data_IF_564749866399
#
_entry.id   IF_564749866399
#
_cell.length_a   1.000
_cell.length_b   1.000
_cell.length_c   1.000
_cell.angle_alpha   90.00
_cell.angle_beta   90.00
_cell.angle_gamma   90.00
#
_symmetry.space_group_name_H-M   'P 1'
#
loop_
_entity.id
_entity.type
_entity.pdbx_description
1 polymer ?
#
# COMPACT_ATOMS: atom_id res chain seq x y z
N UNK A 1 16.72 26.51 -31.23
CA UNK A 1 17.24 24.71 -31.30
C UNK A 1 16.69 23.78 -29.74
N UNK A 2 15.44 23.22 -30.07
CA UNK A 2 14.64 22.12 -29.46
C UNK A 2 15.57 21.52 -28.81
N UNK A 3 16.19 21.53 -27.68
CA UNK A 3 17.06 20.12 -27.00
C UNK A 3 15.96 18.81 -27.04
N UNK A 4 16.28 17.70 -27.94
CA UNK A 4 15.80 16.22 -28.19
C UNK A 4 15.69 15.72 -26.84
N UNK A 5 14.55 15.23 -26.33
CA UNK A 5 14.81 14.48 -25.10
C UNK A 5 15.83 13.17 -25.03
N UNK A 6 16.58 12.88 -24.16
CA UNK A 6 17.53 11.84 -24.08
C UNK A 6 16.60 10.70 -24.27
N UNK A 7 16.75 10.24 -25.62
CA UNK A 7 15.85 8.76 -25.89
C UNK A 7 17.08 7.90 -24.51
N UNK A 8 15.49 7.11 -23.68
CA UNK A 8 16.67 5.64 -22.96
C UNK A 8 16.86 4.43 -24.05
N UNK A 9 18.03 4.14 -23.83
CA UNK A 9 18.59 3.34 -24.70
C UNK A 9 17.76 1.96 -24.32
N UNK A 10 16.64 1.84 -23.57
CA UNK A 10 15.95 0.72 -23.11
C UNK A 10 13.96 1.16 -24.17
N UNK A 11 13.64 0.07 -24.42
CA UNK A 11 12.28 0.50 -25.48
C UNK A 11 11.01 0.21 -24.20
N UNK A 12 10.14 1.10 -24.55
CA UNK A 12 8.80 1.59 -23.46
C UNK A 12 8.52 0.04 -23.30
N UNK A 13 8.27 -0.53 -24.10
CA UNK A 13 7.38 -1.82 -23.76
C UNK A 13 8.53 -3.01 -22.43
N UNK A 14 10.13 -2.78 -22.38
CA UNK A 14 10.80 -3.75 -21.84
C UNK A 14 11.04 -3.16 -20.51
N UNK A 15 10.17 -1.35 -20.40
CA UNK A 15 10.63 -0.57 -19.24
C UNK A 15 8.99 -0.81 -18.58
N UNK A 16 7.86 -1.30 -19.61
CA UNK A 16 7.00 -1.42 -18.44
C UNK A 16 7.02 -2.66 -18.53
N UNK A 17 7.03 -3.56 -18.51
CA UNK A 17 6.82 -5.24 -18.56
C UNK A 17 8.31 -4.96 -17.11
N UNK A 18 9.48 -4.78 -17.22
CA UNK A 18 10.22 -4.30 -16.39
C UNK A 18 9.51 -4.11 -14.66
N UNK A 19 9.02 -3.07 -15.45
CA UNK A 19 8.03 -2.08 -13.98
C UNK A 19 7.11 -2.97 -13.38
N UNK A 20 6.43 -3.66 -14.22
CA UNK A 20 5.34 -4.34 -13.65
C UNK A 20 5.91 -6.10 -13.41
N UNK A 21 6.60 -5.74 -13.57
CA UNK A 21 7.42 -7.50 -12.63
C UNK A 21 7.74 -6.92 -11.14
N UNK A 22 8.41 -5.41 -11.06
CA UNK A 22 8.55 -5.34 -10.02
C UNK A 22 7.76 -5.15 -9.28
N UNK A 23 6.59 -3.98 -9.50
CA UNK A 23 5.44 -4.37 -8.68
C UNK A 23 4.77 -5.51 -8.21
N UNK A 24 4.93 -6.58 -9.30
CA UNK A 24 4.36 -8.12 -8.81
C UNK A 24 5.33 -8.73 -7.54
N UNK A 25 6.12 -8.69 -8.20
CA UNK A 25 7.46 -9.35 -7.09
C UNK A 25 7.61 -8.69 -5.81
N UNK A 26 7.34 -7.39 -5.38
CA UNK A 26 7.71 -6.40 -4.25
C UNK A 26 5.99 -6.40 -3.20
N UNK A 27 5.17 -6.37 -4.25
CA UNK A 27 3.36 -6.53 -3.34
C UNK A 27 3.51 -7.89 -2.71
N UNK A 28 3.92 -9.35 -4.08
CA UNK A 28 3.36 -10.62 -3.29
C UNK A 28 3.67 -11.13 -1.84
N UNK A 29 5.09 -11.52 -1.73
CA UNK A 29 5.22 -11.66 -0.43
C UNK A 29 5.05 -10.85 0.90
N UNK A 30 4.84 -9.39 0.11
CA UNK A 30 4.04 -8.57 1.79
C UNK A 30 2.87 -9.07 1.76
N UNK A 31 1.72 -9.58 0.87
CA UNK A 31 -0.01 -10.44 0.95
C UNK A 31 0.40 -11.51 1.35
N UNK A 32 1.51 -11.82 1.34
CA UNK A 32 1.39 -13.47 2.08
C UNK A 32 2.05 -13.23 3.50
N UNK A 33 2.53 -12.46 4.02
CA UNK A 33 2.85 -12.34 5.34
C UNK A 33 1.64 -12.93 6.64
N UNK A 34 0.30 -12.83 6.40
CA UNK A 34 -0.03 -13.55 7.08
C UNK A 34 -0.34 -15.03 7.44
N UNK A 35 0.17 -15.69 6.75
CA UNK A 35 0.50 -17.56 6.53
C UNK A 35 1.94 -17.69 7.63
N UNK A 36 2.50 -16.83 7.18
CA UNK A 36 3.83 -17.03 8.17
C UNK A 36 3.53 -16.97 10.19
N UNK A 37 2.60 -15.93 10.39
CA UNK A 37 2.15 -15.62 11.70
C UNK A 37 2.28 -17.41 12.74
N UNK A 38 1.23 -18.31 12.07
CA UNK A 38 0.80 -19.45 13.06
C UNK A 38 2.06 -20.44 12.98
N UNK A 39 2.64 -21.14 11.87
CA UNK A 39 3.90 -21.27 11.57
C UNK A 39 4.87 -20.92 12.66
N UNK A 40 5.38 -19.29 12.77
CA UNK A 40 6.72 -19.13 13.85
C UNK A 40 6.03 -19.22 15.16
N UNK A 41 5.12 -18.56 15.22
CA UNK A 41 4.54 -18.05 16.79
C UNK A 41 4.38 -19.81 17.15
N UNK A 42 3.75 -20.95 16.61
CA UNK A 42 3.71 -22.07 17.55
C UNK A 42 4.94 -22.73 17.48
N UNK A 43 6.16 -22.62 16.67
CA UNK A 43 7.37 -23.11 16.71
C UNK A 43 8.46 -22.71 17.73
N UNK A 44 8.22 -21.22 18.44
CA UNK A 44 8.79 -20.77 18.98
C UNK A 44 8.02 -20.11 20.37
N UNK A 45 6.66 -20.67 20.31
CA UNK A 45 5.70 -20.49 21.70
C UNK A 45 5.44 -18.59 22.31
N UNK A 46 5.84 -17.67 20.84
CA UNK A 46 5.37 -16.68 20.97
C UNK A 46 3.56 -16.10 20.27
N UNK A 47 3.20 -15.07 21.55
CA UNK A 47 2.11 -14.67 21.12
C UNK A 47 1.95 -14.17 19.55
N UNK A 48 0.83 -13.91 19.43
CA UNK A 48 0.20 -13.20 18.33
C UNK A 48 0.28 -11.73 18.33
N UNK A 49 0.25 -10.79 19.21
CA UNK A 49 1.13 -9.44 19.54
C UNK A 49 2.68 -10.06 18.77
N UNK A 50 3.41 -10.58 19.13
CA UNK A 50 4.49 -10.28 18.89
C UNK A 50 5.17 -10.46 17.31
N UNK A 51 4.13 -11.52 16.82
CA UNK A 51 4.07 -11.47 15.24
C UNK A 51 3.69 -10.13 14.65
N UNK A 52 2.23 -10.16 15.66
CA UNK A 52 1.80 -8.39 14.74
C UNK A 52 1.89 -7.50 14.99
N UNK A 53 3.16 -7.16 16.09
CA UNK A 53 3.84 -6.17 16.59
C UNK A 53 5.55 -5.96 15.49
N UNK A 54 5.51 -7.23 15.23
CA UNK A 54 6.69 -6.79 14.30
C UNK A 54 5.85 -6.43 12.74
N UNK A 55 5.54 -6.53 12.24
CA UNK A 55 4.46 -6.46 10.66
C UNK A 55 3.99 -4.67 11.22
N UNK A 56 3.31 -4.34 12.03
CA UNK A 56 3.12 -3.33 12.86
C UNK A 56 4.04 -2.06 12.43
N UNK A 57 5.54 -2.45 13.43
CA UNK A 57 7.04 -1.42 12.76
C UNK A 57 7.25 -1.98 11.13
N UNK A 58 6.94 -2.41 10.47
CA UNK A 58 6.66 -2.73 9.07
C UNK A 58 5.79 -1.81 8.09
N UNK A 59 4.64 -1.57 8.64
CA UNK A 59 4.16 -0.78 7.83
C UNK A 59 4.24 0.73 8.17
N UNK A 60 4.71 0.95 9.71
CA UNK A 60 5.02 2.52 10.11
C UNK A 60 6.13 3.11 9.34
N UNK A 61 6.98 2.24 9.23
CA UNK A 61 8.61 2.69 8.41
C UNK A 61 8.34 2.85 6.87
N UNK A 62 7.51 1.74 6.19
CA UNK A 62 7.37 2.14 4.93
C UNK A 62 6.99 3.28 4.62
N UNK A 63 5.68 4.03 5.87
CA UNK A 63 4.85 5.51 5.53
C UNK A 63 6.54 6.31 5.78
N UNK A 64 7.09 6.21 6.89
CA UNK A 64 7.76 6.91 7.12
C UNK A 64 8.66 7.02 6.25
N UNK A 65 9.59 6.29 5.58
CA UNK A 65 10.72 5.51 4.40
C UNK A 65 10.30 6.83 3.46
N UNK A 66 8.57 6.51 2.89
CA UNK A 66 8.37 6.55 1.40
C UNK A 66 9.08 7.65 0.92
N UNK A 67 8.59 9.01 1.34
CA UNK A 67 9.41 10.64 1.53
C UNK A 67 10.29 10.06 1.09
N UNK A 68 11.09 9.93 1.62
CA UNK A 68 12.61 9.69 1.56
C UNK A 68 13.07 9.33 0.48
N UNK A 69 12.28 7.82 0.36
CA UNK A 69 13.13 6.79 -0.58
C UNK A 69 12.61 7.40 -1.98
N UNK A 70 11.32 8.22 -2.53
CA UNK A 70 11.14 9.42 -3.20
C UNK A 70 11.97 10.43 -3.94
N UNK A 71 12.45 10.88 -2.29
CA UNK A 71 13.46 12.16 -2.81
C UNK A 71 14.80 11.66 -3.28
N UNK A 72 15.43 10.56 -2.61
CA UNK A 72 16.70 9.94 -3.20
C UNK A 72 16.50 9.72 -4.27
N UNK A 73 15.35 8.85 -4.76
CA UNK A 73 14.66 8.52 -6.54
C UNK A 73 14.91 9.59 -7.48
N UNK A 74 14.70 10.58 -6.68
CA UNK A 74 14.33 11.74 -7.78
C UNK A 74 16.27 12.45 -7.60
N UNK A 75 16.79 12.39 -6.52
CA UNK A 75 18.30 12.92 -6.72
C UNK A 75 19.17 12.02 -7.35
N UNK A 76 19.27 10.60 -7.20
CA UNK A 76 19.96 9.82 -7.25
C UNK A 76 19.55 8.98 -8.50
N UNK A 77 18.52 9.32 -9.08
CA UNK A 77 17.95 7.83 -10.00
C UNK A 77 16.68 6.61 -9.30
N UNK A 78 16.26 6.47 -9.39
CA UNK A 78 15.05 5.60 -9.30
C UNK A 78 16.13 3.95 -9.29
N UNK A 79 16.96 3.28 -9.94
CA UNK A 79 17.48 2.49 -10.09
C UNK A 79 18.35 2.12 -8.59
N UNK A 80 19.28 3.36 -8.14
CA UNK A 80 19.74 2.95 -7.17
C UNK A 80 18.82 2.37 -6.10
N UNK A 81 17.50 3.40 -5.76
CA UNK A 81 17.15 3.44 -4.44
C UNK A 81 16.01 2.08 -4.75
N UNK A 82 15.65 0.98 -5.84
CA UNK A 82 15.16 0.20 -6.10
C UNK A 82 15.85 -1.19 -5.45
N UNK A 83 17.61 -0.74 -5.80
CA UNK A 83 18.11 -1.94 -5.64
C UNK A 83 18.69 -1.95 -4.18
N UNK A 84 19.08 -1.06 -3.58
CA UNK A 84 18.59 -0.69 -1.75
C UNK A 84 17.53 -1.00 -1.14
N UNK A 85 16.66 -0.47 -1.56
CA UNK A 85 15.02 -1.27 -0.96
C UNK A 85 15.17 -3.13 -1.50
N UNK A 86 15.41 -3.61 -2.44
CA UNK A 86 15.41 -5.27 -2.65
C UNK A 86 15.84 -5.72 -2.10
N UNK A 87 17.87 -5.09 -1.20
CA UNK A 87 18.51 -5.87 -0.69
C UNK A 87 18.28 -5.79 0.77
N UNK A 88 17.36 -4.68 1.06
CA UNK A 88 16.93 -4.64 2.42
C UNK A 88 16.00 -5.26 2.72
N UNK A 89 14.74 -5.67 1.78
CA UNK A 89 13.85 -6.69 1.69
C UNK A 89 14.04 -7.86 1.74
N UNK A 90 14.95 -8.19 0.88
CA UNK A 90 15.41 -9.48 0.78
C UNK A 90 16.81 -9.77 1.97
N UNK A 91 17.31 -8.92 2.91
CA UNK A 91 17.63 -9.50 3.91
C UNK A 91 17.02 -9.57 5.04
N UNK A 92 16.11 -8.60 5.52
CA UNK A 92 14.62 -8.89 6.12
C UNK A 92 14.20 -9.74 5.94
N UNK A 93 13.65 -10.63 4.95
CA UNK A 93 12.86 -11.73 4.86
C UNK A 93 14.10 -12.96 5.12
N UNK A 94 14.99 -13.08 5.36
CA UNK A 94 16.38 -14.11 5.25
C UNK A 94 16.74 -14.03 7.04
N UNK A 95 16.90 -12.34 7.25
CA UNK A 95 16.33 -12.61 9.06
C UNK A 95 15.14 -12.89 9.75
N UNK A 96 14.13 -12.49 8.87
CA UNK A 96 12.93 -13.53 9.54
C UNK A 96 13.14 -14.69 9.53
N UNK A 97 13.12 -15.49 8.59
CA UNK A 97 13.72 -16.60 8.55
C UNK A 97 14.69 -16.96 9.27
N UNK A 98 15.33 -16.53 10.20
CA UNK A 98 16.05 -17.16 10.95
C UNK A 98 16.09 -16.20 12.85
N UNK A 99 14.98 -15.99 12.36
CA UNK A 99 14.25 -15.03 13.75
C UNK A 99 14.19 -16.00 15.02
N UNK A 100 15.05 -16.51 15.46
CA UNK A 100 14.91 -16.63 16.73
C UNK A 100 14.54 -16.74 18.03
N UNK A 101 14.47 -15.04 17.96
CA UNK A 101 13.94 -14.24 19.12
C UNK A 101 13.02 -13.10 18.55
N UNK A 102 12.32 -12.61 19.37
CA UNK A 102 10.64 -11.48 19.08
C UNK A 102 12.04 -10.58 18.47
N UNK A 103 12.99 -9.80 19.34
CA UNK A 103 13.86 -8.53 18.50
C UNK A 103 14.15 -8.80 17.15
N UNK A 104 15.07 -10.24 16.81
CA UNK A 104 15.36 -10.31 15.53
C UNK A 104 14.28 -10.15 14.46
N UNK A 105 13.01 -10.60 15.14
CA UNK A 105 11.96 -11.15 14.47
C UNK A 105 11.50 -9.11 13.98
N UNK A 106 11.50 -8.61 14.90
CA UNK A 106 11.11 -7.18 14.71
C UNK A 106 12.03 -6.78 13.83
N UNK A 107 13.40 -6.49 14.05
CA UNK A 107 14.39 -6.26 13.01
C UNK A 107 14.06 -6.81 11.59
N UNK A 108 14.36 -7.72 11.27
CA UNK A 108 13.90 -8.55 10.12
C UNK A 108 12.58 -7.99 9.74
N UNK A 109 11.44 -8.71 9.87
CA UNK A 109 10.08 -8.13 9.29
C UNK A 109 9.44 -6.69 10.01
N UNK A 110 9.88 -6.29 10.92
CA UNK A 110 9.80 -4.65 10.98
C UNK A 110 10.55 -4.02 10.59
N UNK A 111 11.86 -3.64 10.54
CA UNK A 111 12.75 -2.75 10.37
C UNK A 111 13.22 -2.91 8.98
N UNK A 112 13.91 -3.78 8.60
CA UNK A 112 14.42 -4.02 7.30
C UNK A 112 13.01 -4.47 6.49
N UNK A 113 12.45 -5.09 6.25
CA UNK A 113 11.53 -5.12 5.13
C UNK A 113 10.51 -3.90 5.32
N UNK A 114 10.37 -2.82 6.39
CA UNK A 114 9.79 -1.85 6.28
C UNK A 114 10.55 -0.65 5.06
N UNK A 115 11.44 -0.12 5.46
CA UNK A 115 12.65 0.56 4.95
C UNK A 115 12.49 -0.67 3.18
N UNK A 116 13.21 -1.42 3.19
CA UNK A 116 13.02 -2.15 2.07
C UNK A 116 11.57 -1.77 1.03
N UNK A 117 10.33 -1.82 1.52
CA UNK A 117 9.17 -1.85 0.87
C UNK A 117 9.41 -0.05 0.18
N UNK A 118 9.94 0.71 1.53
CA UNK A 118 9.99 2.10 0.62
C UNK A 118 10.82 2.49 -0.61
N UNK A 119 11.82 1.51 -0.22
CA UNK A 119 12.59 1.76 -1.43
C UNK A 119 12.07 0.60 -2.89
N UNK A 120 11.31 -0.33 -2.44
CA UNK A 120 10.56 -0.97 -3.62
C UNK A 120 9.45 -0.49 -4.14
N UNK A 121 8.91 0.69 -3.40
CA UNK A 121 7.81 1.02 -3.88
C UNK A 121 6.57 1.01 -5.18
N UNK A 122 5.78 0.44 -5.24
CA UNK A 122 5.10 0.82 -6.12
C UNK A 122 4.95 2.50 -6.91
N UNK A 123 4.75 3.27 -5.86
CA UNK A 123 5.46 4.50 -6.30
C UNK A 123 6.56 4.93 -7.12
N UNK A 124 7.92 4.28 -6.56
CA UNK A 124 9.07 4.72 -7.49
C UNK A 124 8.87 3.97 -8.79
N UNK A 125 7.88 3.12 -9.05
CA UNK A 125 7.41 2.55 -10.46
C UNK A 125 7.20 2.88 -11.63
N UNK A 126 5.84 3.85 -10.64
CA UNK A 126 5.44 4.99 -11.33
C UNK A 126 5.91 6.41 -11.67
N UNK A 127 6.62 6.95 -10.55
CA UNK A 127 7.50 7.89 -10.74
C UNK A 127 9.13 7.49 -11.86
N UNK A 128 8.78 6.37 -11.93
CA UNK A 128 10.15 5.82 -13.58
C UNK A 128 9.75 5.96 -14.83
N UNK A 129 8.09 5.25 -14.76
CA UNK A 129 7.12 5.66 -15.79
C UNK A 129 6.97 7.23 -15.94
N UNK A 130 7.01 7.93 -15.54
CA UNK A 130 6.60 9.24 -15.74
C UNK A 130 7.92 9.91 -15.97
N UNK A 131 8.55 9.49 -15.72
CA UNK A 131 10.21 10.60 -16.30
C UNK A 131 10.75 9.47 -17.84
N UNK A 132 10.47 7.89 -17.78
CA UNK A 132 11.06 7.47 -19.07
C UNK A 132 9.89 6.94 -20.22
N UNK A 133 9.01 7.10 -20.03
CA UNK A 133 8.07 6.86 -20.96
C UNK A 133 7.49 8.10 -21.52
N UNK A 134 6.98 8.08 -23.25
CA UNK A 134 6.41 8.68 -23.55
C UNK A 134 5.29 8.97 -23.62
N UNK A 135 4.42 10.02 -23.18
CA UNK A 135 3.62 10.60 -22.98
C UNK A 135 2.40 9.58 -23.04
N UNK A 136 2.03 9.06 -24.65
CA UNK A 136 1.15 8.19 -24.72
C UNK A 136 1.18 6.79 -24.22
N UNK A 137 2.44 6.69 -23.90
CA UNK A 137 2.61 5.26 -23.02
C UNK A 137 2.15 5.32 -21.49
N UNK A 138 2.31 6.57 -21.06
CA UNK A 138 1.73 6.56 -19.21
C UNK A 138 0.42 6.22 -18.63
N UNK A 139 -0.21 5.96 -19.13
CA UNK A 139 -1.41 6.14 -18.37
C UNK A 139 -2.05 4.24 -19.15
N UNK A 140 -1.16 3.96 -19.64
CA UNK A 140 -1.10 2.62 -19.99
C UNK A 140 -0.16 1.58 -19.25
N UNK A 141 0.51 2.25 -18.76
CA UNK A 141 1.73 1.93 -17.77
C UNK A 141 1.73 1.92 -16.43
N UNK A 142 0.70 2.80 -15.91
CA UNK A 142 0.12 3.56 -14.64
C UNK A 142 -0.83 2.01 -14.07
N UNK A 143 -1.65 2.15 -15.11
CA UNK A 143 -2.71 0.69 -15.04
C UNK A 143 -2.20 -0.63 -15.13
N UNK A 144 -1.26 -1.13 -16.12
CA UNK A 144 -0.47 -2.04 -16.29
C UNK A 144 0.16 -2.74 -15.03
N UNK A 145 0.87 -1.32 -14.37
CA UNK A 145 1.94 -1.63 -13.34
C UNK A 145 0.82 -1.56 -11.70
N UNK A 146 -0.47 -1.09 -11.79
CA UNK A 146 -1.61 -1.16 -10.50
C UNK A 146 -1.76 -2.64 -10.73
N UNK A 147 -2.11 -2.88 -11.85
CA UNK A 147 -2.56 -4.27 -12.20
C UNK A 147 -1.58 -5.56 -11.74
N UNK A 148 -0.56 -5.57 -12.22
CA UNK A 148 0.48 -6.34 -11.98
C UNK A 148 1.11 -6.37 -10.20
N UNK A 149 0.83 -5.36 -9.62
CA UNK A 149 0.95 -5.45 -8.12
C UNK A 149 -0.29 -6.31 -7.27
N UNK A 150 -1.74 -6.00 -8.24
CA UNK A 150 -2.98 -6.78 -7.51
C UNK A 150 -2.49 -8.26 -8.08
N UNK A 151 -1.68 -8.65 -9.16
CA UNK A 151 -1.55 -9.72 -9.38
C UNK A 151 -0.75 -10.65 -8.73
N UNK A 152 0.42 -9.54 -8.22
CA UNK A 152 1.38 -10.30 -7.20
C UNK A 152 0.45 -10.64 -5.96
N UNK A 153 -0.57 -9.76 -5.37
CA UNK A 153 -1.24 -10.22 -4.30
C UNK A 153 -1.97 -11.40 -4.26
N UNK A 154 -2.36 -11.68 -6.10
CA UNK A 154 -3.01 -13.25 -6.49
C UNK A 154 -2.49 -14.32 -6.20
N UNK A 155 -1.38 -14.19 -6.60
CA UNK A 155 -0.34 -15.53 -7.10
C UNK A 155 0.28 -15.72 -5.70
N UNK A 156 1.20 -14.45 -4.95
CA UNK A 156 1.78 -14.89 -4.01
C UNK A 156 1.30 -16.01 -2.90
N UNK A 157 0.27 -15.71 -2.10
CA UNK A 157 -0.29 -16.34 -1.00
C UNK A 157 -1.02 -18.05 -1.33
N UNK A 158 -1.43 -18.11 -2.27
CA UNK A 158 -1.27 -19.55 -2.82
C UNK A 158 -0.21 -20.21 -2.95
N UNK A 159 1.22 -19.45 -3.47
CA UNK A 159 2.24 -20.10 -3.80
C UNK A 159 3.29 -20.26 -2.58
N UNK A 160 3.02 -19.57 -1.61
CA UNK A 160 3.50 -19.45 -0.01
C UNK A 160 3.03 -20.65 0.71
N UNK A 161 1.85 -20.38 0.49
CA UNK A 161 1.00 -21.42 1.32
C UNK A 161 1.33 -22.77 0.61
N UNK A 162 1.53 -23.59 -0.35
CA UNK A 162 2.23 -24.68 -1.04
C UNK A 162 3.79 -25.04 -0.93
N UNK A 163 4.55 -23.57 -0.57
CA UNK A 163 6.13 -23.67 -0.63
C UNK A 163 6.07 -23.67 1.64
N UNK A 164 5.05 -23.33 2.27
CA UNK A 164 5.48 -23.72 3.41
C UNK A 164 5.08 -24.79 3.94
N UNK A 165 3.70 -25.77 3.35
CA UNK A 165 3.71 -26.82 3.53
C UNK A 165 4.73 -28.13 2.69
N UNK A 166 5.34 -28.17 1.25
CA UNK A 166 6.19 -28.71 1.20
C UNK A 166 7.65 -28.90 1.63
N UNK A 167 8.20 -27.46 1.98
CA UNK A 167 9.80 -26.90 2.10
C UNK A 167 9.46 -26.19 3.55
N UNK A 168 8.49 -26.22 4.71
CA UNK A 168 8.53 -25.29 6.05
C UNK A 168 8.58 -24.16 5.79
N UNK A 169 8.38 -22.92 6.29
CA UNK A 169 7.86 -21.46 6.87
C UNK A 169 9.30 -21.17 6.04
N UNK A 170 10.66 -21.35 6.88
CA UNK A 170 12.06 -20.76 6.53
C UNK A 170 12.43 -20.92 5.25
N UNK A 171 12.23 -21.92 4.35
CA UNK A 171 12.38 -22.09 3.19
C UNK A 171 11.25 -21.13 2.31
N UNK A 172 10.30 -21.23 2.18
CA UNK A 172 9.33 -20.46 1.84
C UNK A 172 9.68 -18.73 1.83
N UNK A 173 10.34 -18.06 3.44
CA UNK A 173 11.34 -17.08 3.24
C UNK A 173 11.76 -17.02 2.28
N UNK A 174 12.92 -18.21 2.18
CA UNK A 174 14.30 -17.60 1.55
C UNK A 174 13.88 -17.70 0.15
N UNK A 175 12.68 -18.30 -0.63
CA UNK A 175 12.25 -18.07 -2.14
C UNK A 175 11.88 -16.78 -2.15
N UNK A 176 11.07 -16.26 -1.38
CA UNK A 176 10.20 -15.06 -1.16
C UNK A 176 11.49 -14.30 -1.03
N UNK A 177 12.66 -14.29 -0.93
CA UNK A 177 14.07 -13.14 -0.36
C UNK A 177 14.32 -13.60 -1.39
N UNK A 178 15.16 -14.24 -2.46
CA UNK A 178 15.53 -15.13 -3.89
C UNK A 178 14.47 -14.22 -4.72
N UNK A 179 13.25 -14.65 -4.73
CA UNK A 179 12.51 -13.19 -5.99
C UNK A 179 12.49 -12.01 -5.81
N UNK A 180 13.06 -11.33 -4.43
CA UNK A 180 12.72 -9.88 -4.25
C UNK A 180 14.37 -9.53 -5.06
N UNK A 181 15.60 -10.41 -4.98
CA UNK A 181 16.31 -9.74 -5.18
C UNK A 181 16.07 -9.78 -7.14
N UNK A 182 15.31 -10.54 -7.45
CA UNK A 182 14.95 -10.30 -8.87
C UNK A 182 14.74 -8.73 -9.42
N UNK A 183 14.53 -8.10 -8.28
CA UNK A 183 14.10 -6.56 -8.67
C UNK A 183 15.41 -6.15 -8.89
N UNK A 184 16.53 -6.15 -8.35
CA UNK A 184 17.65 -6.06 -9.18
C UNK A 184 17.82 -5.73 -10.68
N UNK A 185 18.17 -6.69 -11.18
CA UNK A 185 18.35 -6.99 -12.97
C UNK A 185 17.33 -6.08 -13.25
N UNK A 186 15.88 -5.74 -13.12
CA UNK A 186 14.49 -5.88 -13.84
C UNK A 186 15.09 -4.09 -12.99
N UNK A 187 14.84 -3.55 -12.38
CA UNK A 187 15.52 -2.03 -12.32
C UNK A 187 16.19 -1.29 -13.13
N UNK A 188 17.51 -2.28 -13.91
CA UNK A 188 18.16 -1.69 -15.13
C UNK A 188 17.36 -0.82 -15.58
N UNK A 189 15.87 -1.47 -16.42
CA UNK A 189 15.37 -0.89 -17.37
C UNK A 189 14.80 0.33 -16.52
N UNK A 190 14.47 0.52 -15.32
CA UNK A 190 14.16 2.20 -15.20
C UNK A 190 15.57 3.08 -14.31
N UNK A 191 16.32 2.68 -14.83
CA UNK A 191 17.46 3.77 -14.71
C UNK A 191 17.05 4.84 -15.11
N UNK A 192 16.74 5.74 -14.14
CA UNK A 192 16.44 7.72 -14.33
C UNK A 192 17.70 8.04 -14.05
N UNK A 193 18.10 8.66 -14.67
CA UNK A 193 18.85 10.04 -14.98
C UNK A 193 19.25 10.64 -13.39
N UNK A 194 19.88 10.76 -12.45
CA UNK A 194 19.87 12.03 -11.77
C UNK A 194 19.22 13.23 -12.47
N UNK A 195 18.78 13.65 -11.98
CA UNK A 195 18.13 14.93 -12.44
C UNK A 195 18.37 16.37 -11.30
N UNK A 196 19.18 16.54 -11.47
CA UNK A 196 19.55 18.34 -10.75
C UNK A 196 18.43 19.38 -11.45
N UNK A 197 17.70 19.72 -10.43
CA UNK A 197 16.72 20.61 -10.34
C UNK A 197 16.12 21.13 -11.71
N UNK A 198 15.53 19.84 -12.00
CA UNK A 198 14.50 20.44 -13.27
C UNK A 198 12.62 20.38 -12.20
N UNK A 199 12.23 21.33 -11.43
CA UNK A 199 10.79 21.46 -11.40
C UNK A 199 9.89 21.20 -12.40
N UNK A 200 9.18 19.92 -12.54
CA UNK A 200 8.21 19.91 -13.36
C UNK A 200 7.53 20.96 -13.63
N UNK A 201 7.95 22.10 -14.63
CA UNK A 201 6.77 23.00 -14.56
C UNK A 201 5.79 22.56 -15.92
N UNK A 202 4.31 22.09 -15.14
CA UNK A 202 2.86 22.06 -14.92
C UNK A 202 2.63 22.89 -15.77
N UNK A 203 1.66 23.61 -15.94
CA UNK A 203 1.26 24.75 -16.93
C UNK A 203 0.10 25.50 -15.47
N UNK A 204 0.12 26.53 -15.58
CA UNK A 204 -0.28 27.81 -14.31
C UNK A 204 0.92 27.75 -13.10
N UNK A 205 1.82 28.29 -12.63
CA UNK A 205 2.26 28.86 -11.85
C UNK A 205 1.57 29.73 -11.03
N UNK A 206 1.48 29.01 -9.59
CA UNK A 206 0.83 29.71 -8.05
C UNK A 206 2.18 30.69 -8.16
N UNK A 207 2.10 31.79 -7.58
CA UNK A 207 2.94 32.02 -6.73
C UNK A 207 3.73 31.77 -5.53
N UNK A 208 5.14 31.81 -5.80
CA UNK A 208 5.72 31.50 -4.52
C UNK A 208 5.53 31.00 -3.35
N UNK A 209 4.48 30.27 -3.27
CA UNK A 209 4.26 29.00 -1.86
C UNK A 209 5.74 28.60 -1.57
N UNK A 210 6.06 28.11 -0.62
CA UNK A 210 6.80 27.60 0.79
C UNK A 210 6.27 26.14 0.68
N UNK A 211 6.76 25.37 1.36
CA UNK A 211 6.20 24.08 1.29
C UNK A 211 5.79 23.85 3.10
N UNK A 212 6.07 24.89 3.77
CA UNK A 212 5.39 24.92 4.77
C UNK A 212 4.27 25.60 4.72
N UNK A 213 3.73 26.39 4.02
CA UNK A 213 2.75 27.45 3.86
C UNK A 213 1.66 26.10 3.30
N UNK A 214 2.03 25.56 2.21
CA UNK A 214 1.36 24.23 1.63
C UNK A 214 0.76 23.52 2.31
N UNK A 215 1.81 22.91 3.44
CA UNK A 215 1.67 22.55 4.49
C UNK A 215 0.50 22.70 5.38
N UNK A 216 0.65 24.09 6.14
CA UNK A 216 -0.20 24.71 7.51
C UNK A 216 -1.69 25.56 6.42
N UNK A 217 -1.41 25.25 5.11
CA UNK A 217 -2.95 25.71 4.23
C UNK A 217 -3.56 24.12 4.23
N UNK A 218 -2.89 23.35 4.39
CA UNK A 218 -3.76 22.25 4.06
C UNK A 218 -4.18 21.45 5.40
N UNK A 219 -3.40 21.41 6.85
CA UNK A 219 -3.69 20.72 7.78
C UNK A 219 -4.57 22.33 8.26
N UNK A 220 -4.95 23.44 7.83
CA UNK A 220 -6.05 24.26 8.11
C UNK A 220 -7.63 23.98 7.37
N UNK A 221 -7.32 23.30 6.83
CA UNK A 221 -8.15 23.07 5.37
C UNK A 221 -9.01 21.64 5.81
N UNK A 222 -10.17 22.01 6.45
CA UNK A 222 -11.35 20.94 6.99
C UNK A 222 -11.25 19.59 6.28
N UNK A 223 -11.80 20.31 5.14
CA UNK A 223 -11.72 18.78 3.97
C UNK A 223 -10.83 18.17 3.68
N UNK A 224 -9.70 18.55 3.77
CA UNK A 224 -8.28 17.61 3.87
C UNK A 224 -7.83 17.12 5.30
N UNK A 225 -8.29 17.31 6.20
CA UNK A 225 -7.90 16.94 7.32
C UNK A 225 -9.35 15.56 7.58
N UNK A 226 -10.04 15.85 7.35
CA UNK A 226 -11.47 14.48 6.85
C UNK A 226 -10.89 13.39 6.06
N UNK A 227 -10.47 14.12 5.14
CA UNK A 227 -9.89 12.66 4.14
C UNK A 227 -8.54 12.18 4.68
N UNK A 228 -7.78 12.86 5.67
CA UNK A 228 -6.66 12.18 6.10
C UNK A 228 -6.98 11.29 7.01
N UNK A 229 -7.74 11.38 7.87
CA UNK A 229 -8.56 10.87 9.10
C UNK A 229 -9.44 9.80 8.58
N UNK A 230 -10.15 9.83 7.60
CA UNK A 230 -10.74 8.96 6.64
C UNK A 230 -9.89 7.93 6.19
N UNK A 231 -9.20 8.11 5.41
CA UNK A 231 -7.94 7.02 4.47
C UNK A 231 -6.78 6.56 6.04
N UNK A 232 -7.02 7.11 7.04
CA UNK A 232 -6.43 5.77 8.47
C UNK A 232 -7.22 4.71 8.46
N UNK A 233 -8.78 4.41 8.29
CA UNK A 233 -9.46 2.84 8.48
C UNK A 233 -9.24 2.47 7.14
N UNK A 234 -8.71 2.77 6.02
CA UNK A 234 -8.32 1.65 4.88
C UNK A 234 -6.89 1.16 5.62
N UNK A 235 -5.95 1.89 5.69
CA UNK A 235 -4.72 0.73 6.40
C UNK A 235 -5.39 0.21 7.20
N UNK A 236 -5.68 0.85 8.38
CA UNK A 236 -6.06 -0.44 9.53
C UNK A 236 -6.82 -1.68 9.62
N UNK A 237 -8.03 -1.73 8.43
CA UNK A 237 -8.76 -2.90 8.15
C UNK A 237 -7.54 -3.59 6.89
N UNK A 238 -6.79 -2.93 6.06
CA UNK A 238 -6.00 -3.57 5.19
C UNK A 238 -5.06 -4.86 5.61
N UNK A 239 -4.37 -3.71 6.86
CA UNK A 239 -3.16 -4.49 6.97
C UNK A 239 -3.61 -5.62 8.61
N UNK A 240 -4.35 -5.36 9.09
CA UNK A 240 -5.33 -6.34 9.72
C UNK A 240 -5.78 -7.31 9.22
N UNK A 241 -6.67 -7.56 8.07
CA UNK A 241 -6.80 -8.70 7.27
C UNK A 241 -5.87 -9.03 6.88
N UNK A 242 -5.20 -8.59 6.42
CA UNK A 242 -3.98 -9.12 5.45
C UNK A 242 -2.80 -10.35 6.71
N UNK A 243 -3.16 -9.79 7.77
CA UNK A 243 -1.97 -11.01 8.81
C UNK A 243 -2.74 -11.38 9.52
N UNK A 244 -3.97 -11.06 9.77
CA UNK A 244 -4.91 -11.76 10.77
C UNK A 244 -5.55 -12.77 10.04
N UNK A 245 -6.05 -12.57 8.73
CA UNK A 245 -7.15 -13.35 8.48
C UNK A 245 -6.90 -14.86 8.11
N UNK A 246 -5.23 -15.47 7.75
CA UNK A 246 -5.07 -16.65 7.72
C UNK A 246 -5.23 -17.33 9.36
N UNK A 247 -5.18 -16.57 9.90
CA UNK A 247 -5.08 -17.47 11.84
C UNK A 247 -6.25 -17.33 12.30
N UNK A 248 -7.26 -16.73 11.77
CA UNK A 248 -8.53 -16.39 11.96
C UNK A 248 -9.71 -17.41 11.59
N UNK A 249 -9.39 -18.13 10.01
CA UNK A 249 -10.07 -18.81 9.65
C UNK A 249 -9.29 -20.56 9.98
N UNK A 250 -8.17 -20.44 10.92
CA UNK A 250 -7.48 -21.83 10.82
C UNK A 250 -7.88 -21.76 12.11
N UNK A 251 -8.63 -20.77 12.91
CA UNK A 251 -9.05 -20.85 14.52
C UNK A 251 -10.49 -21.46 14.31
N UNK A 252 -11.16 -20.89 12.95
CA UNK A 252 -12.35 -21.59 12.69
C UNK A 252 -12.53 -22.76 11.84
N UNK A 253 -11.81 -23.76 12.19
CA UNK A 253 -11.16 -25.02 11.81
C UNK A 253 -10.73 -25.41 10.19
N UNK A 254 -10.52 -24.11 9.43
CA UNK A 254 -10.43 -24.36 7.80
C UNK A 254 -9.08 -24.40 8.01
N UNK A 255 -8.54 -24.77 6.36
CA UNK A 255 -7.18 -25.29 5.87
C UNK A 255 -6.52 -24.34 6.23
N UNK A 256 -5.14 -23.96 6.23
CA UNK A 256 -4.02 -22.81 5.68
C UNK A 256 -4.62 -22.40 3.93
N UNK A 257 -5.02 -23.32 3.04
CA UNK A 257 -5.12 -23.44 1.74
C UNK A 257 -6.47 -22.32 2.00
N UNK A 258 -7.50 -22.46 2.39
CA UNK A 258 -8.03 -21.17 2.30
C UNK A 258 -8.11 -20.27 2.59
N UNK A 259 -6.96 -19.88 3.60
CA UNK A 259 -7.01 -18.38 4.37
C UNK A 259 -5.90 -17.89 2.91
N UNK A 260 -5.11 -19.24 2.05
CA UNK A 260 -3.96 -18.14 0.85
C UNK A 260 -4.61 -17.88 -0.24
N UNK A 261 -5.86 -19.22 -0.73
CA UNK A 261 -7.05 -18.36 -1.71
C UNK A 261 -7.72 -17.14 -0.69
N UNK A 262 -8.09 -16.83 0.10
CA UNK A 262 -9.18 -15.83 0.16
C UNK A 262 -7.99 -14.64 0.20
N UNK A 263 -6.96 -14.51 0.29
CA UNK A 263 -5.89 -13.42 -0.02
C UNK A 263 -5.83 -13.37 -1.56
N UNK A 264 -5.71 -14.78 -1.71
CA UNK A 264 -5.41 -14.67 -3.38
C UNK A 264 -6.90 -13.61 -4.40
N UNK A 265 -8.04 -13.97 -3.57
CA UNK A 265 -9.12 -13.49 -4.23
C UNK A 265 -9.20 -11.96 -4.29
N UNK A 266 -9.19 -11.36 -2.59
CA UNK A 266 -9.05 -10.35 -2.04
C UNK A 266 -8.11 -9.67 -3.72
N UNK A 267 -6.50 -9.87 -3.49
CA UNK A 267 -5.52 -9.43 -4.99
C UNK A 267 -6.48 -9.52 -6.03
N UNK A 268 -7.00 -10.16 -6.75
CA UNK A 268 -7.65 -10.06 -8.21
C UNK A 268 -8.76 -9.32 -7.70
N UNK A 269 -9.55 -9.70 -7.10
CA UNK A 269 -10.74 -8.51 -6.47
C UNK A 269 -10.51 -6.78 -7.06
N UNK A 270 -9.49 -6.91 -6.01
CA UNK A 270 -8.85 -5.28 -6.22
C UNK A 270 -8.34 -4.59 -7.50
N UNK A 271 -8.21 -5.68 -8.26
CA UNK A 271 -7.47 -5.09 -9.92
C UNK A 271 -8.74 -4.06 -10.28
N UNK A 272 -10.04 -5.29 -10.43
CA UNK A 272 -11.28 -4.87 -10.81
C UNK A 272 -12.13 -3.91 -10.07
N UNK A 273 -11.67 -3.71 -8.47
CA UNK A 273 -12.34 -2.56 -7.74
C UNK A 273 -11.38 -1.13 -7.87
N UNK A 274 -10.17 -1.46 -8.08
CA UNK A 274 -9.57 -0.46 -8.40
C UNK A 274 -9.89 0.67 -9.45
N UNK A 275 -9.59 -0.16 -10.89
CA UNK A 275 -10.24 0.45 -11.95
C UNK A 275 -11.50 0.85 -12.00
N UNK A 276 -12.41 0.28 -11.41
CA UNK A 276 -13.87 0.60 -11.56
C UNK A 276 -13.71 2.36 -10.73
N UNK A 277 -13.09 2.13 -9.33
CA UNK A 277 -13.08 3.17 -8.69
C UNK A 277 -12.39 4.77 -9.53
N UNK A 278 -11.22 4.23 -9.95
CA UNK A 278 -10.95 5.27 -10.90
C UNK A 278 -11.79 6.06 -11.81
N UNK A 279 -12.76 5.49 -12.24
CA UNK A 279 -13.67 5.40 -13.47
C UNK A 279 -14.35 5.88 -12.96
N UNK A 280 -15.44 5.43 -12.02
CA UNK A 280 -16.33 6.30 -10.76
C UNK A 280 -15.79 7.76 -10.39
N UNK A 281 -14.48 7.56 -10.05
CA UNK A 281 -14.25 9.20 -9.20
C UNK A 281 -14.25 10.29 -10.49
N UNK A 282 -14.43 9.89 -11.97
CA UNK A 282 -14.46 10.76 -12.63
C UNK A 282 -15.83 11.04 -13.22
N UNK A 283 -17.11 10.31 -12.73
CA UNK A 283 -18.03 10.53 -12.97
C UNK A 283 -19.44 11.09 -11.88
N UNK A 284 -19.01 10.53 -10.64
CA UNK A 284 -19.70 10.93 -9.42
C UNK A 284 -19.08 11.04 -8.10
N UNK A 285 -19.23 11.96 -7.47
CA UNK A 285 -19.18 12.92 -6.57
C UNK A 285 -18.24 12.23 -5.10
N UNK A 286 -16.83 12.43 -5.52
CA UNK A 286 -15.55 11.75 -4.93
C UNK A 286 -15.67 11.29 -3.26
N UNK A 287 -17.01 12.11 -2.74
CA UNK A 287 -16.97 12.15 -1.09
C UNK A 287 -18.15 11.14 -0.50
N UNK A 288 -19.06 10.71 -2.05
CA UNK A 288 -19.89 9.62 -2.02
C UNK A 288 -19.36 8.29 -2.26
N UNK A 289 -18.55 8.40 -3.29
CA UNK A 289 -17.80 7.34 -3.25
C UNK A 289 -17.19 6.67 -2.40
N UNK A 290 -16.21 7.31 -1.15
CA UNK A 290 -15.68 6.96 -0.50
C UNK A 290 -16.52 6.67 0.77
N UNK A 291 -17.49 7.53 1.09
CA UNK A 291 -18.62 7.30 1.96
C UNK A 291 -19.31 5.34 1.77
N UNK A 292 -19.46 5.23 0.39
CA UNK A 292 -19.78 3.88 0.00
C UNK A 292 -19.06 3.16 0.13
N UNK A 293 -17.33 3.12 -0.57
CA UNK A 293 -16.36 2.30 -0.13
C UNK A 293 -16.18 1.65 1.18
N UNK A 294 -16.53 2.83 2.27
CA UNK A 294 -16.23 2.53 3.91
C UNK A 294 -17.47 1.61 4.45
N UNK A 295 -18.97 2.25 3.92
CA UNK A 295 -20.14 1.87 4.66
C UNK A 295 -20.04 0.29 4.12
N UNK A 296 -19.65 -0.14 2.38
CA UNK A 296 -19.92 -1.44 1.90
C UNK A 296 -18.95 -2.43 2.29
N UNK A 297 -17.24 -2.16 2.77
CA UNK A 297 -16.62 -2.62 3.92
C UNK A 297 -16.87 -3.21 5.33
N UNK A 298 -17.62 -2.40 5.72
CA UNK A 298 -18.60 -2.41 7.22
C UNK A 298 -19.54 -3.26 7.28
N UNK A 299 -19.94 -3.41 6.30
CA UNK A 299 -21.16 -4.39 5.33
C UNK A 299 -20.83 -5.60 5.14
N UNK A 300 -19.73 -5.76 4.70
CA UNK A 300 -18.59 -6.98 3.97
C UNK A 300 -18.53 -7.75 5.37
N UNK A 301 -18.16 -6.92 6.10
CA UNK A 301 -17.19 -7.24 7.17
C UNK A 301 -18.20 -7.97 8.57
N UNK A 302 -18.92 -7.30 8.51
CA UNK A 302 -20.54 -7.75 9.10
C UNK A 302 -21.37 -8.94 9.00
N UNK A 303 -21.26 -8.90 7.47
CA UNK A 303 -21.98 -10.23 6.78
C UNK A 303 -20.88 -11.46 7.17
N UNK A 304 -19.49 -10.95 7.03
CA UNK A 304 -18.42 -11.98 6.99
C UNK A 304 -18.12 -13.23 8.52
N UNK A 305 -18.63 -12.01 9.82
CA UNK A 305 -18.66 -12.35 11.15
C UNK A 305 -19.74 -12.88 11.74
N UNK A 306 -20.81 -12.32 11.32
CA UNK A 306 -21.97 -12.84 11.34
C UNK A 306 -22.38 -14.60 10.82
N UNK A 307 -21.88 -15.03 9.67
CA UNK A 307 -22.36 -16.54 8.56
C UNK A 307 -21.21 -16.91 9.32
N UNK A 308 -21.30 -18.13 9.99
CA UNK A 308 -20.41 -19.31 10.11
C UNK A 308 -19.70 -19.59 8.93
N UNK A 309 -18.04 -19.20 9.62
CA UNK A 309 -16.97 -19.64 8.72
C UNK A 309 -16.61 -20.93 8.02
N UNK A 310 -16.64 -20.79 6.19
CA UNK A 310 -16.59 -22.11 5.57
C UNK A 310 -15.67 -21.21 4.38
N UNK A 311 -15.37 -22.18 3.67
CA UNK A 311 -14.67 -21.94 2.31
C UNK A 311 -15.17 -20.92 1.25
N UNK A 312 -16.72 -21.27 1.24
CA UNK A 312 -17.62 -20.44 0.09
C UNK A 312 -17.28 -19.38 0.57
N UNK A 313 -18.15 -18.49 2.06
CA UNK A 313 -18.40 -17.99 2.85
C UNK A 313 -16.93 -17.01 3.42
N UNK A 314 -15.79 -17.23 2.91
CA UNK A 314 -14.33 -17.12 2.88
C UNK A 314 -14.07 -16.33 1.65
N UNK A 315 -14.11 -16.74 0.86
CA UNK A 315 -14.41 -16.70 -0.31
C UNK A 315 -14.71 -15.64 -0.89
N UNK A 316 -16.15 -15.66 -1.21
CA UNK A 316 -17.04 -14.50 -0.98
C UNK A 316 -16.57 -13.17 -0.47
N UNK A 317 -16.14 -13.36 0.90
CA UNK A 317 -16.27 -12.58 1.62
C UNK A 317 -14.23 -11.67 0.66
N UNK A 318 -13.27 -12.51 0.43
CA UNK A 318 -12.27 -12.22 -0.37
C UNK A 318 -12.71 -11.47 -1.54
N UNK A 319 -13.91 -11.78 -2.36
CA UNK A 319 -14.36 -11.14 -3.52
C UNK A 319 -15.17 -9.89 -3.14
N UNK A 320 -15.57 -9.68 -2.19
CA UNK A 320 -16.79 -8.57 -1.45
C UNK A 320 -15.34 -7.54 -0.82
N UNK A 321 -14.77 -8.15 -0.01
CA UNK A 321 -13.58 -6.86 0.69
C UNK A 321 -12.41 -6.42 -0.66
N UNK A 322 -12.20 -7.28 -1.49
CA UNK A 322 -11.31 -7.45 -2.50
C UNK A 322 -11.87 -6.14 -3.33
N UNK A 323 -12.76 -6.10 -4.16
CA UNK A 323 -13.19 -4.64 -4.74
C UNK A 323 -12.95 -3.42 -4.29
N UNK A 324 -13.27 -3.88 -2.60
CA UNK A 324 -13.42 -2.33 -1.87
C UNK A 324 -11.83 -1.89 -1.74
N UNK A 325 -11.22 -3.09 -1.73
CA UNK A 325 -9.79 -3.25 -1.05
C UNK A 325 -8.85 -1.81 -0.89
N UNK A 326 -8.32 -1.39 -2.55
CA UNK A 326 -7.74 -0.01 -3.04
C UNK A 326 -8.18 1.40 -3.49
N UNK A 327 -10.08 0.46 -3.51
CA UNK A 327 -10.69 1.86 -4.44
C UNK A 327 -10.70 3.27 -3.55
N UNK A 328 -10.24 3.00 -2.22
CA UNK A 328 -10.25 4.64 -1.75
C UNK A 328 -9.21 5.61 -2.09
N UNK A 329 -8.08 4.41 -3.20
CA UNK A 329 -6.78 5.61 -3.23
C UNK A 329 -7.33 6.40 -4.79
N UNK A 330 -7.94 5.96 -5.55
CA UNK A 330 -8.31 6.77 -6.85
C UNK A 330 -9.17 8.40 -6.47
N UNK A 331 -10.45 8.14 -5.51
CA UNK A 331 -10.99 9.18 -5.17
C UNK A 331 -10.10 10.14 -4.48
N UNK A 332 -9.35 9.59 -2.95
CA UNK A 332 -8.52 10.17 -2.14
C UNK A 332 -7.31 11.32 -3.19
N UNK A 333 -6.61 10.27 -3.66
CA UNK A 333 -5.58 11.08 -4.77
C UNK A 333 -6.60 12.15 -5.48
N UNK A 334 -7.56 11.86 -6.25
CA UNK A 334 -8.61 12.73 -7.10
C UNK A 334 -9.01 14.43 -6.44
N UNK A 335 -9.05 13.99 -5.03
CA UNK A 335 -9.73 15.42 -3.87
C UNK A 335 -8.41 16.17 -3.54
N UNK A 336 -7.27 15.66 -2.92
CA UNK A 336 -6.06 16.21 -3.03
C UNK A 336 -6.06 17.25 -3.88
N UNK A 337 -5.93 16.45 -5.63
CA UNK A 337 -5.52 16.79 -6.09
C UNK A 337 -6.38 18.23 -6.58
N UNK A 338 -7.65 17.83 -6.60
CA UNK A 338 -8.95 19.32 -6.69
C UNK A 338 -8.29 20.55 -5.72
N UNK A 339 -8.39 19.78 -4.41
CA UNK A 339 -8.04 21.02 -3.54
C UNK A 339 -7.05 21.84 -3.84
N UNK A 340 -6.06 21.34 -3.67
CA UNK A 340 -4.66 21.96 -3.76
C UNK A 340 -4.08 21.28 -5.13
N UNK A 341 -3.90 21.05 -6.31
CA UNK A 341 -3.47 21.53 -7.48
C UNK A 341 -2.65 20.51 -7.56
N UNK A 342 -1.76 20.57 -8.79
CA UNK A 342 -0.55 18.80 -8.93
C UNK A 342 0.64 19.84 -7.89
N UNK A 343 1.08 20.80 -8.13
CA UNK A 343 2.35 21.46 -7.27
C UNK A 343 2.90 20.68 -6.11
N UNK A 344 1.95 20.26 -5.37
CA UNK A 344 2.46 19.58 -4.13
C UNK A 344 1.85 18.22 -3.83
N UNK A 345 1.15 17.51 -4.59
CA UNK A 345 0.01 16.70 -4.60
C UNK A 345 0.68 15.03 -3.87
N UNK A 346 1.72 15.05 -4.30
CA UNK A 346 2.80 13.92 -4.00
C UNK A 346 2.86 14.52 -2.36
N UNK A 347 3.55 15.14 -1.73
CA UNK A 347 3.50 15.26 -0.66
C UNK A 347 2.30 15.66 0.02
N UNK A 348 0.77 16.04 -0.25
CA UNK A 348 0.17 15.95 0.37
C UNK A 348 -0.55 14.62 0.52
N UNK A 349 -0.59 14.15 -0.33
CA UNK A 349 -0.91 12.32 -0.67
C UNK A 349 -0.19 11.60 0.53
N UNK A 350 0.98 12.26 0.24
CA UNK A 350 2.22 11.33 1.46
C UNK A 350 1.67 11.37 2.46
N UNK A 351 0.71 12.37 3.29
CA UNK A 351 0.75 12.48 4.54
C UNK A 351 -0.56 11.44 4.64
N UNK A 352 -1.73 11.85 3.91
CA UNK A 352 -2.86 10.58 3.84
C UNK A 352 -2.38 9.34 3.57
N UNK A 353 -1.26 9.21 3.05
CA UNK A 353 -0.55 7.44 2.96
C UNK A 353 0.28 7.41 4.74
N UNK A 354 0.88 8.15 4.84
CA UNK A 354 1.39 7.49 6.42
C UNK A 354 -0.24 7.84 7.39
N UNK A 355 -1.05 8.49 7.52
CA UNK A 355 -2.45 8.34 8.04
C UNK A 355 -2.38 6.88 8.03
N UNK A 356 -2.81 6.30 6.67
CA UNK A 356 -3.28 5.22 6.17
C UNK A 356 -2.12 3.97 6.69
N UNK A 357 -0.98 4.17 7.03
CA UNK A 357 0.47 3.42 7.51
C UNK A 357 -0.15 3.24 8.88
N UNK A 358 -0.04 4.29 9.17
CA UNK A 358 -0.41 4.45 11.06
C UNK A 358 -2.02 3.55 11.30
N UNK A 359 -2.59 3.89 10.21
CA UNK A 359 -4.04 2.93 10.57
C UNK A 359 -3.49 1.48 10.27
N UNK A 360 -2.59 1.16 9.31
CA UNK A 360 -2.08 -0.32 9.20
C UNK A 360 -0.87 -0.77 10.36
N UNK A 361 -0.80 0.10 11.19
CA UNK A 361 0.08 -0.16 12.41
C UNK A 361 -0.66 -0.43 13.37
N UNK A 362 -1.77 -0.18 13.79
CA UNK A 362 -2.67 -0.12 14.90
C UNK A 362 -3.55 -1.63 14.37
N UNK A 363 -3.81 -1.31 13.26
CA UNK A 363 -4.47 -2.63 12.75
C UNK A 363 -3.85 -3.92 13.36
N UNK A 364 -3.03 -3.65 12.73
CA UNK A 364 -1.94 -5.31 13.18
C UNK A 364 -1.61 -5.83 14.43
N UNK A 365 -0.93 -4.14 15.37
CA UNK A 365 -0.63 -4.38 16.52
C UNK A 365 -1.81 -5.01 17.33
N UNK A 366 -2.85 -4.26 17.07
CA UNK A 366 -4.38 -4.59 18.03
C UNK A 366 -4.76 -5.69 17.68
N UNK A 367 -4.95 -6.57 16.40
CA UNK A 367 -5.22 -7.26 16.05
C UNK A 367 -4.33 -8.39 17.30
N UNK A 368 -3.19 -8.45 17.24
CA UNK A 368 -2.42 -9.43 18.13
C UNK A 368 -2.31 -9.21 19.20
N UNK A 369 -2.28 -7.88 20.55
CA UNK A 369 -2.71 -7.75 21.41
C UNK A 369 -4.15 -7.92 22.21
N UNK A 370 -5.39 -8.04 21.01
CA UNK A 370 -6.56 -7.85 21.81
C UNK A 370 -6.62 -9.42 21.57
N UNK A 371 -6.50 -10.06 20.57
CA UNK A 371 -6.41 -11.72 20.87
C UNK A 371 -5.70 -12.55 21.76
N UNK A 372 -4.40 -11.95 22.28
CA UNK A 372 -4.10 -12.44 23.54
C UNK A 372 -4.81 -11.87 24.84
N UNK A 373 -5.41 -10.99 25.06
CA UNK A 373 -6.04 -10.39 26.05
C UNK A 373 -7.71 -11.51 25.91
N UNK A 374 -8.05 -11.57 24.66
CA UNK A 374 -9.69 -12.11 24.45
C UNK A 374 -9.82 -13.32 24.11
N UNK A 375 -8.80 -14.18 23.58
CA UNK A 375 -8.54 -15.43 22.90
C UNK A 375 -9.04 -15.37 21.71
N UNK A 376 -9.91 -14.60 20.74
CA UNK A 376 -10.32 -14.36 19.66
C UNK A 376 -10.12 -12.68 19.37
N UNK A 377 -10.36 -12.99 17.69
CA UNK A 377 -10.53 -11.25 16.63
C UNK A 377 -11.37 -10.49 17.34
N UNK A 378 -12.46 -10.85 18.03
CA UNK A 378 -14.45 -10.27 17.89
C UNK A 378 -14.23 -8.62 18.23
N UNK A 379 -13.44 -8.46 19.03
CA UNK A 379 -13.21 -7.08 19.32
C UNK A 379 -12.66 -6.23 18.15
N UNK A 380 -11.65 -6.55 17.57
CA UNK A 380 -11.10 -6.18 16.62
C UNK A 380 -11.74 -5.94 15.13
N UNK A 381 -12.91 -7.12 14.52
CA UNK A 381 -13.74 -7.00 14.17
C UNK A 381 -14.39 -6.10 14.04
N UNK A 382 -15.06 -5.94 15.53
CA UNK A 382 -16.18 -5.11 15.79
C UNK A 382 -15.80 -3.37 15.50
N UNK A 383 -14.32 -3.57 15.69
CA UNK A 383 -13.51 -2.25 15.75
C UNK A 383 -13.14 -1.53 14.17
N UNK A 384 -12.93 -2.67 13.70
CA UNK A 384 -13.05 -2.48 12.13
C UNK A 384 -14.24 -1.85 11.56
N UNK A 385 -15.63 -2.45 11.71
CA UNK A 385 -16.89 -2.16 11.20
C UNK A 385 -17.14 -0.56 11.93
N UNK A 386 -16.67 -0.17 12.94
CA UNK A 386 -16.81 1.45 13.94
C UNK A 386 -16.31 2.14 13.16
N UNK A 387 -14.99 1.59 12.89
CA UNK A 387 -13.92 2.93 12.29
C UNK A 387 -14.52 2.72 10.54
N UNK A 388 -14.88 1.80 10.23
CA UNK A 388 -15.24 1.70 8.86
C UNK A 388 -16.56 2.56 8.89
N UNK A 389 -17.64 2.56 9.59
CA UNK A 389 -18.90 3.32 9.65
C UNK A 389 -18.77 4.97 9.70
N UNK A 390 -17.94 5.15 10.57
CA UNK A 390 -17.16 6.58 11.33
C UNK A 390 -16.28 7.24 9.94
N UNK A 391 -15.93 6.29 9.13
CA UNK A 391 -14.88 7.14 8.35
C UNK A 391 -15.95 7.27 6.76
N UNK A 392 -17.14 6.59 6.64
CA UNK A 392 -18.69 6.78 5.62
C UNK A 392 -18.75 8.12 5.97
N UNK A 393 -19.10 8.23 7.43
CA UNK A 393 -19.45 9.53 8.10
C UNK A 393 -18.92 10.45 7.77
N UNK A 394 -17.52 10.58 8.30
CA UNK A 394 -16.13 11.19 7.95
C UNK A 394 -16.00 12.10 6.58
N UNK A 395 -16.37 11.39 5.60
CA UNK A 395 -16.04 11.71 4.25
C UNK A 395 -17.09 12.37 3.47
N UNK A 396 -18.07 12.66 4.73
CA UNK A 396 -19.68 13.21 4.06
C UNK A 396 -19.93 14.79 3.54
N UNK A 397 -19.48 15.94 5.04
CA UNK A 397 -18.84 16.62 4.64
C UNK A 397 -17.44 17.01 4.18
N UNK A 398 -17.08 16.38 3.08
CA UNK A 398 -15.93 17.16 2.59
C UNK A 398 -16.37 17.95 1.23
N UNK A 399 -15.88 19.00 1.47
CA UNK A 399 -16.03 19.67 0.31
C UNK A 399 -14.88 19.58 -1.07
N UNK A 400 -15.99 18.94 -2.09
CA UNK A 400 -15.06 19.10 -3.45
C UNK A 400 -14.66 20.25 -4.24
N UNK A 401 -14.02 21.64 -3.77
CA UNK A 401 -13.68 22.75 -4.42
C UNK A 401 -12.11 22.88 -3.90
N UNK A 402 -12.05 23.91 -5.28
CA UNK A 402 -10.27 24.04 -4.89
C UNK A 402 -9.94 25.21 -3.57
N UNK A 403 -9.13 25.05 -3.07
CA UNK A 403 -8.70 25.96 -2.00
C UNK A 403 -8.74 27.43 -2.57
N UNK A 404 -9.53 28.60 -2.15
CA UNK A 404 -9.52 29.92 -2.64
C UNK A 404 -8.42 30.72 -1.71
N UNK A 405 -7.80 30.77 -2.39
CA UNK A 405 -6.02 31.82 -2.52
C UNK A 405 -6.34 33.05 -2.87
N UNK A 406 -6.61 33.93 -2.10
CA UNK A 406 -6.35 35.51 -2.10
C UNK A 406 -5.29 35.68 -3.23
N UNK A 407 -5.76 36.67 -4.01
CA UNK A 407 -4.17 37.00 -5.08
C UNK A 407 -3.37 38.00 -3.97
N UNK A 408 -2.06 37.34 -3.80
CA UNK A 408 -1.03 38.50 -3.98
C UNK A 408 -1.24 39.46 -3.94
N UNK A 409 -1.38 40.40 -2.75
CA UNK A 409 -1.44 41.69 -3.87
C UNK A 409 0.02 41.96 -3.73
N UNK A 410 -0.36 43.03 -5.08
CA UNK A 410 1.01 43.29 -6.01
C UNK A 410 1.94 44.65 -5.07
N UNK A 411 3.07 44.54 -4.35
CA UNK A 411 3.23 45.78 -3.80
C UNK A 411 3.11 46.92 -4.90
N UNK A 412 2.21 47.90 -4.61
CA UNK A 412 2.33 49.05 -5.27
C UNK A 412 3.84 49.58 -5.26
N UNK A 413 3.76 49.58 -6.73
CA UNK A 413 5.05 50.24 -7.19
C UNK A 413 5.60 51.81 -7.00
#
# INVERSE_FOLDING_TARGET
MSASPARSRVSPEIIVVCGCLIALITFGPRASSGLFQLPMITEYGWGRDTFGFAIAIQNLLWGVGQPFAGAVADRFGAFRVLCVGALLYALGLVVMAYATTPGLLHVGAGVLIGFGLSGCSFNLVLGAFGKLLPEKWRPMAFGAGTAAGSFGQFLFPPIGNVLIESFGWQQALLVFAASVLLVMPLALALATRATGDSPQAGPAAVPNQSIRQALAEAFKHRSYVLLVLGFFTCGFQLAFITVHLPAYLKDAGLSAAVGGWTLATIGLANAVGSLASGWLSTRMSKRWLLAWIYLGRSVAITAFILIPASPVTSILFGISIGVLWLSTVPPTSSLVMLMFGTRYMAMLYGFAFFSHQVGGFLGVWLGGLLYEINGNYSAVWWLSIVLGLASALINLPIKEQPVVREPALQPAE
#
